data_IF_092759271521
#
_entry.id   IF_092759271521
#
_cell.length_a   1.000
_cell.length_b   1.000
_cell.length_c   1.000
_cell.angle_alpha   90.00
_cell.angle_beta   90.00
_cell.angle_gamma   90.00
#
_symmetry.space_group_name_H-M   'P 1'
#
loop_
_entity.id
_entity.type
_entity.pdbx_description
1 polymer ?
#
# COMPACT_ATOMS: atom_id res chain seq x y z
N UNK A 1 33.84 25.02 -22.67
CA UNK A 1 34.43 24.37 -21.56
C UNK A 1 32.97 24.67 -20.56
N UNK A 2 32.67 25.99 -20.47
CA UNK A 2 31.39 26.44 -19.46
C UNK A 2 29.96 26.05 -19.29
N UNK A 3 29.50 25.35 -21.55
CA UNK A 3 28.48 24.87 -21.25
C UNK A 3 28.42 23.30 -21.55
N UNK A 4 29.34 22.79 -22.06
CA UNK A 4 29.81 21.52 -21.28
C UNK A 4 29.88 21.08 -19.64
N UNK A 5 29.63 21.45 -18.88
CA UNK A 5 29.47 21.47 -17.27
C UNK A 5 28.40 21.75 -17.18
N UNK A 6 27.24 22.80 -17.60
CA UNK A 6 25.94 22.90 -17.32
C UNK A 6 25.27 22.19 -18.03
N UNK A 7 25.60 21.56 -19.02
CA UNK A 7 24.77 20.41 -19.11
C UNK A 7 25.78 19.10 -18.89
N UNK A 8 26.47 18.51 -17.93
CA UNK A 8 26.54 17.72 -16.76
C UNK A 8 26.14 17.58 -15.60
N UNK A 9 25.91 19.22 -15.17
CA UNK A 9 25.18 19.54 -14.31
C UNK A 9 23.94 19.10 -14.43
N UNK A 10 22.75 18.90 -15.56
CA UNK A 10 21.52 19.40 -15.25
C UNK A 10 21.72 17.82 -15.56
N UNK A 11 21.81 16.80 -16.47
CA UNK A 11 22.43 15.66 -16.43
C UNK A 11 22.63 14.74 -14.69
N UNK A 12 23.32 15.15 -13.75
CA UNK A 12 23.55 14.29 -12.76
C UNK A 12 22.40 14.98 -11.62
N UNK A 13 21.58 16.24 -11.97
CA UNK A 13 20.35 16.31 -11.11
C UNK A 13 19.29 15.67 -11.73
N UNK A 14 19.04 15.41 -12.35
CA UNK A 14 18.27 14.21 -13.51
C UNK A 14 18.33 13.22 -12.69
N UNK A 15 19.50 12.76 -13.13
CA UNK A 15 19.73 11.15 -12.86
C UNK A 15 19.57 10.86 -11.82
N UNK A 16 20.26 11.47 -10.15
CA UNK A 16 19.95 12.09 -9.20
C UNK A 16 18.60 11.68 -8.15
N UNK A 17 17.64 12.56 -8.69
CA UNK A 17 16.18 12.34 -8.77
C UNK A 17 15.45 11.37 -9.41
N UNK A 18 15.73 10.48 -10.58
CA UNK A 18 15.33 9.22 -10.82
C UNK A 18 15.67 8.46 -10.31
N UNK A 19 17.02 8.25 -9.55
CA UNK A 19 17.54 7.07 -8.58
C UNK A 19 17.18 7.53 -6.94
N UNK A 20 16.82 8.65 -6.70
CA UNK A 20 16.08 8.52 -5.73
C UNK A 20 14.51 8.17 -5.83
N UNK A 21 14.09 8.50 -6.91
CA UNK A 21 12.72 7.85 -7.27
C UNK A 21 12.80 6.64 -7.46
N UNK A 22 13.62 5.69 -7.72
CA UNK A 22 13.66 3.94 -7.73
C UNK A 22 13.93 3.76 -6.17
N UNK A 23 14.77 4.44 -5.47
CA UNK A 23 14.67 3.89 -3.91
C UNK A 23 13.98 3.86 -3.08
N UNK A 24 12.97 4.77 -3.60
CA UNK A 24 11.63 5.19 -3.05
C UNK A 24 10.77 3.85 -3.10
N UNK A 25 10.66 3.66 -4.67
CA UNK A 25 9.72 2.44 -4.96
C UNK A 25 10.31 0.83 -4.50
N UNK A 26 11.42 1.23 -4.20
CA UNK A 26 12.10 -0.03 -3.87
C UNK A 26 12.10 -0.52 -2.27
N UNK A 27 11.97 0.37 -1.68
CA UNK A 27 11.75 0.40 -0.36
C UNK A 27 10.13 0.40 0.39
N UNK A 28 9.64 0.94 -0.62
CA UNK A 28 7.84 1.00 -0.48
C UNK A 28 7.34 -0.38 -0.57
N UNK A 29 8.24 -0.97 -2.36
CA UNK A 29 7.74 -2.89 -2.70
C UNK A 29 8.66 -3.86 -1.37
N UNK A 30 9.08 -2.94 -0.98
CA UNK A 30 9.57 -4.06 0.56
C UNK A 30 8.84 -3.84 1.89
N UNK A 31 7.42 -3.76 1.65
CA UNK A 31 6.61 -3.34 2.54
C UNK A 31 5.33 -4.36 2.34
N UNK A 32 4.70 -5.47 2.21
CA UNK A 32 3.86 -6.65 1.70
C UNK A 32 2.39 -6.10 1.93
N UNK A 33 2.20 -5.67 3.50
CA UNK A 33 1.06 -5.31 3.92
C UNK A 33 0.15 -3.98 3.19
N UNK A 34 1.48 -3.19 2.45
CA UNK A 34 0.75 -2.25 1.89
C UNK A 34 1.36 -2.23 0.63
N UNK A 35 1.07 -3.53 0.12
CA UNK A 35 0.95 -3.65 -1.49
C UNK A 35 -0.42 -4.53 -2.05
N UNK A 36 -1.38 -4.57 -1.24
CA UNK A 36 -2.51 -6.27 -1.11
C UNK A 36 -3.24 -5.16 -2.67
N UNK A 37 -3.49 -4.18 -2.73
CA UNK A 37 -4.34 -3.80 -3.87
C UNK A 37 -3.62 -3.78 -5.15
N UNK A 38 -2.02 -3.68 -5.18
CA UNK A 38 -1.47 -4.23 -6.26
C UNK A 38 -1.62 -5.82 -6.33
N UNK A 39 -1.23 -6.46 -5.70
CA UNK A 39 -1.35 -7.73 -5.44
C UNK A 39 -2.59 -8.33 -5.67
N UNK A 40 -3.78 -7.56 -5.46
CA UNK A 40 -5.21 -8.54 -6.29
C UNK A 40 -5.40 -8.33 -7.43
N UNK A 41 -5.30 -7.22 -8.10
CA UNK A 41 -5.69 -7.11 -9.29
C UNK A 41 -4.48 -6.03 -10.44
N UNK A 42 -3.74 -6.11 -11.35
CA UNK A 42 -3.44 -5.20 -12.48
C UNK A 42 -4.18 -4.62 -13.07
N UNK A 43 -5.51 -4.98 -13.70
CA UNK A 43 -6.08 -4.30 -14.35
C UNK A 43 -7.29 -3.62 -13.56
N UNK A 44 -8.22 -3.52 -12.66
CA UNK A 44 -9.34 -3.08 -12.01
C UNK A 44 -8.42 -2.16 -10.79
N UNK A 45 -8.51 -1.42 -10.37
CA UNK A 45 -8.52 -0.23 -9.08
C UNK A 45 -9.36 -0.76 -8.29
N UNK A 46 -8.01 -1.26 -7.70
CA UNK A 46 -9.25 -1.36 -5.58
C UNK A 46 -8.49 -0.53 -4.86
N UNK A 47 -8.92 0.21 -3.81
CA UNK A 47 -8.81 0.50 -2.01
C UNK A 47 -8.24 -0.25 -1.22
N UNK A 48 -6.86 -0.32 -0.50
CA UNK A 48 -6.76 -0.62 0.40
C UNK A 48 -6.82 0.51 1.73
N UNK A 49 -7.82 0.24 2.31
CA UNK A 49 -8.32 1.04 3.37
C UNK A 49 -8.04 0.02 4.98
N UNK A 50 -7.00 1.40 5.75
CA UNK A 50 -6.86 0.69 7.10
C UNK A 50 -7.45 1.84 8.33
N UNK A 51 -8.42 1.17 9.05
CA UNK A 51 -9.34 2.12 10.24
C UNK A 51 -8.64 1.27 11.82
N UNK A 52 -8.13 2.44 12.20
CA UNK A 52 -7.61 2.06 13.51
C UNK A 52 -8.10 2.78 14.75
N UNK A 53 -8.96 2.43 15.72
CA UNK A 53 -10.05 2.69 16.87
C UNK A 53 -9.01 3.16 18.37
N UNK A 54 -10.00 4.34 18.85
CA UNK A 54 -9.84 4.57 20.07
C UNK A 54 -9.53 3.67 20.76
N UNK A 55 -8.96 3.49 21.64
CA UNK A 55 -8.76 2.23 23.06
C UNK A 55 -10.47 2.37 23.63
N UNK A 56 -10.70 3.47 24.35
CA UNK A 56 -11.74 3.79 24.67
C UNK A 56 -13.22 3.28 23.79
N UNK A 57 -13.18 3.73 22.66
CA UNK A 57 -13.83 2.71 22.05
C UNK A 57 -13.93 1.46 21.44
N UNK A 58 -15.15 0.45 21.80
CA UNK A 58 -15.33 -0.68 21.16
C UNK A 58 -15.93 -1.43 20.06
N UNK A 59 -15.01 -1.19 18.90
CA UNK A 59 -15.48 -2.49 17.78
C UNK A 59 -15.65 -3.80 18.35
N UNK A 60 -16.90 -4.22 18.23
CA UNK A 60 -16.48 -5.96 18.90
C UNK A 60 -17.12 -6.61 17.82
N UNK A 61 -17.21 -7.72 17.66
CA UNK A 61 -17.39 -8.80 16.47
C UNK A 61 -18.45 -8.85 16.34
N UNK A 62 -19.37 -8.61 17.00
CA UNK A 62 -20.72 -8.83 16.68
C UNK A 62 -21.26 -7.47 15.46
N UNK A 63 -20.73 -6.37 15.32
CA UNK A 63 -20.39 -5.63 14.51
C UNK A 63 -20.11 -5.98 13.33
N UNK A 64 -19.19 -6.81 13.11
CA UNK A 64 -18.30 -6.97 11.91
C UNK A 64 -19.27 -7.53 10.73
N UNK A 65 -20.50 -8.15 10.83
CA UNK A 65 -21.07 -8.97 10.02
C UNK A 65 -22.46 -7.62 9.56
N UNK A 66 -22.14 -6.44 10.02
CA UNK A 66 -23.13 -5.46 10.05
C UNK A 66 -22.54 -4.53 9.28
N UNK A 67 -20.99 -4.17 9.06
CA UNK A 67 -20.12 -3.75 8.29
C UNK A 67 -20.38 -3.97 7.38
N UNK A 68 -19.63 -5.64 6.80
CA UNK A 68 -19.96 -6.36 5.57
C UNK A 68 -20.75 -5.98 4.69
N UNK A 69 -22.33 -6.73 5.39
CA UNK A 69 -23.15 -6.51 4.87
C UNK A 69 -23.42 -4.85 3.82
N UNK A 70 -23.36 -3.68 4.83
CA UNK A 70 -22.93 -2.71 4.66
C UNK A 70 -22.37 -2.13 3.39
N UNK A 71 -20.98 -2.59 3.24
CA UNK A 71 -20.08 -2.78 2.30
C UNK A 71 -20.27 -3.71 0.91
N UNK A 72 -21.54 -4.64 1.31
CA UNK A 72 -21.65 -5.22 0.55
C UNK A 72 -23.09 -4.32 -0.67
N UNK A 73 -23.68 -3.78 0.10
CA UNK A 73 -24.66 -2.38 -0.34
C UNK A 73 -23.80 -1.66 -1.00
N UNK A 74 -23.25 -1.32 -0.40
CA UNK A 74 -22.16 -0.03 -1.42
C UNK A 74 -21.65 -0.22 -2.61
N UNK A 75 -21.49 -1.94 -2.81
CA UNK A 75 -20.77 -2.68 -4.32
C UNK A 75 -22.06 -2.79 -5.18
N UNK A 76 -23.45 -3.16 -4.40
CA UNK A 76 -24.41 -3.39 -5.21
C UNK A 76 -24.87 -2.31 -6.02
N UNK A 77 -24.95 -0.64 -4.91
CA UNK A 77 -25.61 0.54 -5.45
C UNK A 77 -24.51 0.47 -6.45
N UNK A 78 -23.32 0.24 -6.20
CA UNK A 78 -21.89 0.70 -7.47
C UNK A 78 -21.99 -0.06 -8.77
N UNK A 79 -23.54 -1.09 -8.91
CA UNK A 79 -23.19 -1.86 -9.72
C UNK A 79 -21.77 -2.87 -9.30
N UNK A 80 -21.75 -3.45 -8.86
CA UNK A 80 -19.98 -4.17 -8.75
C UNK A 80 -20.39 -5.19 -7.64
N UNK A 81 -21.10 -6.73 -8.63
CA UNK A 81 -21.29 -7.56 -7.63
C UNK A 81 -20.36 -7.98 -6.28
N UNK A 82 -20.32 -8.32 -5.23
CA UNK A 82 -19.73 -8.75 -4.19
C UNK A 82 -18.39 -10.10 -4.58
N UNK A 83 -19.21 -10.80 -5.45
CA UNK A 83 -18.17 -11.71 -6.34
C UNK A 83 -18.62 -11.54 -7.65
N UNK A 84 -17.42 -11.95 -8.34
CA UNK A 84 -17.22 -11.63 -9.94
C UNK A 84 -17.43 -13.52 -10.12
N UNK A 85 -18.22 -13.17 -11.84
CA UNK A 85 -18.54 -14.76 -12.11
C UNK A 85 -17.84 -15.68 -12.15
N UNK A 86 -16.42 -15.49 -12.74
CA UNK A 86 -15.19 -16.52 -12.31
C UNK A 86 -14.77 -16.48 -10.76
N UNK A 87 -15.82 -16.49 -9.88
CA UNK A 87 -15.55 -16.63 -8.46
C UNK A 87 -13.88 -15.86 -7.64
N UNK A 88 -14.01 -14.51 -8.58
CA UNK A 88 -13.21 -13.20 -7.77
C UNK A 88 -14.27 -12.59 -6.66
N UNK A 89 -13.30 -12.08 -5.99
CA UNK A 89 -14.03 -11.29 -4.64
C UNK A 89 -13.72 -9.73 -5.19
N UNK A 90 -15.00 -8.75 -5.32
CA UNK A 90 -14.64 -7.08 -5.21
C UNK A 90 -13.87 -6.53 -3.66
N UNK A 91 -14.29 -7.43 -2.89
CA UNK A 91 -13.89 -6.83 -1.11
C UNK A 91 -13.26 -8.40 -0.94
N UNK A 92 -12.32 -7.47 0.27
CA UNK A 92 -12.14 -8.49 1.15
C UNK A 92 -11.54 -7.60 2.73
N UNK A 93 -11.91 -7.99 3.58
CA UNK A 93 -11.42 -7.31 5.15
C UNK A 93 -10.63 -8.46 6.26
N UNK A 94 -10.12 -7.90 7.13
CA UNK A 94 -9.45 -7.95 8.06
C UNK A 94 -10.05 -7.58 9.11
N UNK A 95 -10.03 -8.19 10.23
CA UNK A 95 -9.82 -7.14 12.00
C UNK A 95 -8.94 -7.85 12.76
N UNK A 96 -8.21 -7.13 13.42
CA UNK A 96 -7.25 -7.59 14.73
C UNK A 96 -7.45 -6.66 15.81
N UNK A 97 -7.09 -7.53 17.18
CA UNK A 97 -7.19 -7.01 18.47
C UNK A 97 -5.68 -7.40 19.15
N UNK A 98 -5.12 -6.68 19.72
CA UNK A 98 -3.62 -7.06 20.29
C UNK A 98 -4.24 -7.33 22.03
N UNK A 99 -3.20 -8.05 22.59
CA UNK A 99 -3.43 -8.79 23.82
C UNK A 99 -2.27 -9.37 24.22
N UNK A 100 -1.70 -9.68 25.71
CA UNK A 100 -1.05 -10.78 25.42
C UNK A 100 -1.38 -12.32 25.94
N UNK A 101 -1.06 -13.39 25.94
CA UNK A 101 -1.40 -14.68 26.09
C UNK A 101 -0.13 -15.28 26.71
N UNK A 102 -0.64 -16.39 28.01
CA UNK A 102 0.20 -17.24 28.17
C UNK A 102 0.06 -18.61 27.26
N UNK A 103 0.87 -19.01 26.25
CA UNK A 103 1.35 -19.80 25.76
C UNK A 103 1.64 -21.18 26.42
N UNK A 104 1.31 -22.36 26.69
CA UNK A 104 1.94 -23.12 26.90
C UNK A 104 2.08 -24.70 26.29
N UNK A 105 3.73 -25.04 25.90
CA UNK A 105 3.19 -26.53 25.73
C UNK A 105 4.10 -27.76 26.76
N UNK A 106 3.68 -28.98 26.40
CA UNK A 106 3.99 -29.82 27.19
C UNK A 106 5.37 -29.99 28.44
N UNK A 107 6.08 -28.54 28.04
CA UNK A 107 7.44 -28.51 28.91
C UNK A 107 7.16 -27.12 29.32
N UNK A 108 6.88 -26.07 28.76
CA UNK A 108 7.45 -24.96 29.29
C UNK A 108 6.42 -23.73 29.05
N UNK A 109 5.96 -22.66 29.65
CA UNK A 109 4.98 -21.83 29.37
C UNK A 109 5.70 -20.21 28.73
N UNK A 110 5.28 -19.88 27.90
CA UNK A 110 5.92 -18.38 27.60
C UNK A 110 4.81 -16.86 27.80
N UNK A 111 4.85 -16.27 28.17
CA UNK A 111 4.35 -15.12 27.82
C UNK A 111 4.74 -14.35 26.84
N UNK A 112 3.45 -14.31 25.67
CA UNK A 112 3.97 -13.35 24.72
C UNK A 112 2.76 -12.50 24.32
N UNK A 113 3.12 -11.22 23.07
CA UNK A 113 2.05 -11.12 22.75
C UNK A 113 0.96 -11.62 22.07
N UNK A 114 0.01 -11.70 21.80
CA UNK A 114 -0.42 -12.19 20.96
C UNK A 114 -1.66 -11.20 20.11
N UNK A 115 -2.10 -11.56 18.86
CA UNK A 115 -2.56 -10.68 18.32
C UNK A 115 -4.23 -11.77 17.84
N UNK A 116 -5.64 -11.45 18.25
CA UNK A 116 -6.53 -12.22 17.47
C UNK A 116 -6.47 -11.27 16.10
N UNK A 117 -6.82 -12.43 15.82
CA UNK A 117 -7.03 -11.83 14.24
C UNK A 117 -8.27 -12.52 13.61
N UNK A 118 -9.17 -12.13 12.43
CA UNK A 118 -10.01 -12.47 11.92
C UNK A 118 -10.60 -12.05 10.28
N UNK A 119 -10.91 -12.65 9.76
CA UNK A 119 -11.17 -12.20 8.34
C UNK A 119 -9.92 -12.69 7.55
N UNK A 120 -9.71 -12.11 6.33
CA UNK A 120 -8.50 -12.96 5.43
C UNK A 120 -7.11 -11.87 5.76
N UNK A 121 -6.95 -12.06 7.13
CA UNK A 121 -5.55 -11.33 8.06
C UNK A 121 -4.00 -11.65 7.11
N UNK A 122 -4.23 -12.72 7.17
CA UNK A 122 -3.12 -12.91 6.73
C UNK A 122 -2.62 -12.84 4.80
N UNK A 123 -3.74 -12.44 4.71
CA UNK A 123 -3.71 -11.84 2.89
C UNK A 123 -3.14 -10.09 3.08
N UNK A 124 -3.61 -9.11 3.79
CA UNK A 124 -3.47 -8.02 4.54
C UNK A 124 -1.39 -8.30 4.84
N UNK A 125 -1.44 -9.00 5.28
CA UNK A 125 -0.09 -9.54 6.48
C UNK A 125 0.13 -10.29 5.88
N UNK A 126 1.13 -10.89 4.80
CA UNK A 126 1.84 -11.95 4.69
C UNK A 126 3.33 -12.36 5.08
N UNK A 127 3.66 -13.09 6.14
CA UNK A 127 4.84 -13.48 6.46
C UNK A 127 5.34 -14.48 5.86
N UNK A 128 6.74 -14.88 5.87
CA UNK A 128 7.24 -15.84 5.18
C UNK A 128 7.36 -17.25 6.41
N UNK A 129 5.96 -18.15 5.55
CA UNK A 129 5.81 -19.31 6.44
C UNK A 129 6.83 -20.63 6.31
N UNK A 130 7.07 -20.96 7.73
CA UNK A 130 8.20 -21.60 8.04
C UNK A 130 7.75 -23.12 7.73
N UNK A 131 6.59 -23.04 8.53
CA UNK A 131 5.76 -24.85 8.32
C UNK A 131 4.54 -24.69 8.75
N UNK A 132 3.47 -25.74 8.27
CA UNK A 132 2.28 -25.39 8.00
C UNK A 132 1.38 -25.00 7.17
N UNK A 133 0.38 -23.70 7.53
CA UNK A 133 -0.50 -23.37 6.62
C UNK A 133 -1.14 -22.17 7.38
N UNK A 134 -1.62 -21.08 6.96
CA UNK A 134 -2.33 -20.06 7.70
C UNK A 134 -3.78 -20.24 7.50
N UNK A 135 -4.33 -19.68 8.24
CA UNK A 135 -5.99 -19.79 8.81
C UNK A 135 -6.86 -18.75 8.03
N UNK A 136 -7.83 -18.56 7.71
CA UNK A 136 -8.50 -17.43 6.62
C UNK A 136 -10.33 -17.36 7.33
N UNK A 137 -10.75 -16.59 6.57
CA UNK A 137 -12.49 -16.12 6.20
C UNK A 137 -13.12 -17.39 6.34
N UNK A 138 -12.15 -18.65 5.45
CA UNK A 138 -13.47 -19.91 4.95
C UNK A 138 -12.86 -21.14 6.06
N UNK A 139 -12.39 -21.01 6.99
CA UNK A 139 -12.23 -21.85 8.39
C UNK A 139 -13.11 -22.08 9.14
N UNK A 140 -13.92 -22.88 8.97
CA UNK A 140 -14.90 -23.26 9.89
C UNK A 140 -14.72 -23.39 11.29
N UNK A 141 -13.41 -23.84 11.75
CA UNK A 141 -12.87 -24.38 12.89
C UNK A 141 -12.26 -22.58 13.25
N UNK A 142 -12.61 -21.93 14.37
CA UNK A 142 -11.93 -20.62 14.81
C UNK A 142 -10.81 -21.45 15.89
N UNK A 143 -10.15 -22.00 15.32
CA UNK A 143 -9.04 -22.94 16.38
C UNK A 143 -7.96 -22.80 16.02
N UNK A 144 -7.38 -21.41 15.20
CA UNK A 144 -6.54 -21.83 14.83
C UNK A 144 -4.97 -20.66 15.46
N UNK A 145 -4.22 -21.46 15.30
CA UNK A 145 -3.12 -20.54 16.86
C UNK A 145 -1.35 -21.08 15.34
N UNK A 146 -0.97 -19.52 15.20
CA UNK A 146 0.12 -19.45 14.59
C UNK A 146 0.93 -18.78 15.18
N UNK A 147 2.30 -19.60 15.38
CA UNK A 147 3.42 -19.04 16.46
C UNK A 147 4.58 -18.40 15.28
N UNK A 148 4.86 -17.03 15.91
CA UNK A 148 6.30 -16.57 15.41
C UNK A 148 7.35 -17.78 15.64
N UNK A 149 8.25 -17.19 14.79
CA UNK A 149 9.36 -18.47 15.04
C UNK A 149 10.54 -18.46 16.32
N UNK A 150 10.24 -17.59 16.80
CA UNK A 150 10.70 -16.91 18.64
C UNK A 150 9.55 -17.92 19.42
N UNK A 151 8.69 -17.90 19.16
CA UNK A 151 7.73 -18.67 20.25
C UNK A 151 8.34 -20.42 19.75
N UNK A 152 7.92 -20.57 18.88
CA UNK A 152 8.30 -22.03 18.66
C UNK A 152 9.80 -22.41 18.95
N UNK A 153 10.80 -21.75 18.90
CA UNK A 153 12.01 -22.26 19.62
C UNK A 153 11.69 -21.97 21.33
N UNK A 154 11.38 -21.35 21.79
CA UNK A 154 11.35 -21.29 23.14
C UNK A 154 9.98 -22.14 23.89
N UNK A 155 9.27 -22.38 23.09
CA UNK A 155 8.48 -23.87 23.29
C UNK A 155 8.91 -24.69 23.13
N UNK A 156 9.35 -25.33 21.64
CA UNK A 156 9.49 -26.45 21.14
C UNK A 156 10.99 -26.82 21.08
N UNK A 157 11.79 -25.87 20.88
CA UNK A 157 13.10 -25.93 20.18
C UNK A 157 13.35 -26.05 18.87
N UNK A 158 12.11 -25.71 17.79
CA UNK A 158 12.30 -26.14 16.43
C UNK A 158 11.28 -25.40 15.79
N UNK A 159 11.06 -24.62 14.25
CA UNK A 159 10.27 -24.22 13.97
C UNK A 159 9.00 -24.88 12.61
N UNK A 160 9.91 -26.23 12.93
CA UNK A 160 8.81 -27.59 12.39
C UNK A 160 7.75 -28.05 13.38
N UNK A 161 7.05 -27.37 13.80
CA UNK A 161 5.85 -27.93 14.96
C UNK A 161 4.37 -27.77 14.46
N UNK A 162 4.21 -27.14 13.23
CA UNK A 162 2.69 -27.58 12.66
C UNK A 162 2.54 -28.58 12.59
N UNK A 163 0.91 -28.63 13.19
CA UNK A 163 0.40 -29.71 13.72
C UNK A 163 0.57 -30.73 14.97
N UNK A 164 1.43 -29.64 15.78
CA UNK A 164 1.15 -30.02 17.22
C UNK A 164 0.52 -28.85 18.55
N UNK A 165 0.09 -29.09 19.35
CA UNK A 165 -0.70 -28.34 20.29
C UNK A 165 0.02 -27.81 21.34
N UNK A 166 -0.89 -26.45 21.60
CA UNK A 166 -0.44 -25.39 22.86
C UNK A 166 -1.66 -25.65 23.35
N UNK A 167 -1.38 -25.04 24.95
CA UNK A 167 -2.54 -24.77 25.87
C UNK A 167 -2.30 -23.11 26.08
N UNK A 168 -3.49 -22.84 25.15
CA UNK A 168 -4.40 -21.50 26.40
C UNK A 168 -5.29 -21.05 26.90
N UNK A 169 -5.22 -20.75 28.24
CA UNK A 169 -6.12 -20.33 29.01
C UNK A 169 -7.26 -21.82 29.26
N UNK A 170 -5.90 -23.18 29.46
CA UNK A 170 -6.44 -24.09 29.91
C UNK A 170 -7.40 -25.14 28.56
N UNK A 171 -7.29 -24.36 27.49
CA UNK A 171 -7.57 -25.23 25.82
C UNK A 171 -6.59 -25.59 25.41
N UNK A 172 -6.86 -26.51 24.44
CA UNK A 172 -5.72 -26.77 23.55
C UNK A 172 -5.95 -26.60 22.61
N UNK A 173 -5.14 -26.21 21.71
CA UNK A 173 -5.22 -25.40 20.24
C UNK A 173 -4.00 -26.69 19.38
N UNK A 174 -4.24 -26.71 18.37
CA UNK A 174 -3.46 -26.98 17.56
C UNK A 174 -3.11 -25.89 16.51
N UNK A 175 -1.52 -25.61 16.48
CA UNK A 175 -0.35 -24.95 15.59
C UNK A 175 -0.93 -25.38 13.96
N UNK A 176 -1.21 -24.36 13.65
CA UNK A 176 -1.85 -24.42 12.21
C UNK A 176 -0.40 -24.29 11.03
N UNK A 177 0.42 -23.45 11.71
CA UNK A 177 1.86 -22.70 11.15
C UNK A 177 2.60 -21.85 12.11
N UNK A 178 3.98 -21.83 11.72
CA UNK A 178 4.74 -21.09 11.71
C UNK A 178 5.26 -20.23 11.31
N UNK A 179 5.29 -18.79 11.66
CA UNK A 179 5.56 -18.06 10.49
C UNK A 179 7.23 -16.69 11.06
N UNK A 180 7.77 -16.17 10.23
CA UNK A 180 9.24 -15.57 10.73
C UNK A 180 8.37 -14.29 10.10
N UNK A 181 8.43 -13.07 11.03
CA UNK A 181 8.82 -11.92 10.23
C UNK A 181 9.45 -11.37 9.62
N UNK A 182 9.03 -10.23 8.64
CA UNK A 182 10.06 -9.55 7.52
C UNK A 182 11.02 -8.56 8.76
N UNK A 183 12.47 -9.08 8.35
CA UNK A 183 13.26 -8.32 9.43
C UNK A 183 13.76 -7.04 8.15
N UNK A 184 13.26 -5.87 8.41
CA UNK A 184 13.41 -4.39 7.68
C UNK A 184 13.61 -3.19 8.19
N UNK A 185 14.15 -2.50 7.74
CA UNK A 185 14.17 -0.54 8.47
C UNK A 185 12.67 -0.77 9.33
N UNK A 186 12.80 0.14 10.55
CA UNK A 186 12.45 0.11 11.79
C UNK A 186 11.48 -1.53 12.55
N UNK A 187 12.09 -2.49 11.96
CA UNK A 187 11.50 -3.29 12.63
C UNK A 187 11.64 -3.88 14.41
N UNK A 188 13.08 -3.44 14.50
CA UNK A 188 13.64 -3.07 15.73
C UNK A 188 12.85 -1.97 16.61
N UNK A 189 12.75 -1.21 15.89
CA UNK A 189 12.05 0.16 16.68
C UNK A 189 10.71 -0.06 16.82
N UNK A 190 10.00 -0.71 16.48
CA UNK A 190 8.65 -0.98 16.46
C UNK A 190 8.32 -2.39 17.02
N UNK A 191 9.26 -2.73 17.79
CA UNK A 191 9.33 -4.36 18.77
C UNK A 191 8.08 -5.17 17.53
N UNK A 192 9.03 -5.30 16.43
CA UNK A 192 8.08 -6.05 15.53
C UNK A 192 8.75 -7.56 15.87
N UNK A 193 10.06 -8.07 16.35
CA UNK A 193 10.81 -8.89 16.86
C UNK A 193 10.43 -9.43 17.70
N UNK A 194 9.25 -8.95 18.48
CA UNK A 194 8.96 -9.65 20.30
C UNK A 194 7.64 -10.72 19.72
N UNK A 195 8.30 -11.93 21.03
CA UNK A 195 7.73 -12.82 20.71
C UNK A 195 6.22 -12.64 20.43
N UNK A 196 5.48 -13.27 19.52
CA UNK A 196 4.39 -12.96 19.12
C UNK A 196 3.72 -14.58 18.63
N UNK A 197 1.86 -13.86 19.11
CA UNK A 197 1.20 -15.21 18.30
C UNK A 197 0.32 -14.69 17.44
N UNK A 198 -0.06 -15.66 16.62
CA UNK A 198 -1.60 -15.10 16.03
C UNK A 198 -2.37 -16.17 16.28
N UNK A 199 -3.61 -15.65 16.51
CA UNK A 199 -4.66 -16.70 17.21
C UNK A 199 -5.94 -16.11 16.39
N UNK A 200 -7.01 -17.53 16.05
CA UNK A 200 -8.31 -16.80 15.54
C UNK A 200 -8.76 -15.63 16.74
N UNK A 201 -9.77 -14.30 16.76
CA UNK A 201 -9.83 -13.64 17.46
C UNK A 201 -11.11 -14.49 18.72
N UNK A 202 -11.62 -15.00 17.97
CA UNK A 202 -12.36 -16.02 19.34
C UNK A 202 -11.46 -16.58 20.29
N UNK A 203 -9.92 -16.63 20.10
CA UNK A 203 -9.42 -17.40 20.91
C UNK A 203 -9.06 -16.54 22.03
N UNK A 204 -8.66 -15.41 21.25
CA UNK A 204 -8.13 -14.22 22.39
C UNK A 204 -9.73 -13.57 22.78
N UNK A 205 -10.46 -13.38 22.36
CA UNK A 205 -11.69 -12.91 22.99
C UNK A 205 -12.02 -13.75 24.26
N UNK A 206 -11.88 -15.18 24.27
CA UNK A 206 -12.42 -15.94 25.14
C UNK A 206 -10.95 -16.33 26.20
N UNK A 207 -9.86 -15.88 26.03
CA UNK A 207 -9.21 -15.59 27.16
C UNK A 207 -9.38 -14.48 28.19
N UNK A 208 -10.40 -13.29 27.34
CA UNK A 208 -10.25 -11.93 27.88
C UNK A 208 -11.95 -12.30 28.67
N UNK A 209 -12.51 -13.18 28.76
CA UNK A 209 -13.61 -13.11 29.29
C UNK A 209 -14.98 -13.74 28.04
N UNK A 210 -14.84 -13.22 27.03
CA UNK A 210 -15.58 -13.39 25.87
C UNK A 210 -15.65 -12.68 24.86
N UNK A 211 -15.50 -11.41 25.45
CA UNK A 211 -15.51 -10.37 24.17
C UNK A 211 -14.00 -9.81 24.71
N UNK A 212 -13.75 -9.01 23.58
CA UNK A 212 -12.48 -8.08 23.54
C UNK A 212 -12.22 -6.92 22.19
N UNK A 213 -11.92 -5.56 22.52
CA UNK A 213 -12.24 -4.90 21.64
C UNK A 213 -11.38 -4.79 19.91
N UNK A 214 -11.84 -4.65 18.97
CA UNK A 214 -11.10 -4.74 18.37
C UNK A 214 -10.25 -3.15 17.66
N UNK A 215 -8.88 -3.61 17.76
CA UNK A 215 -8.35 -2.55 17.34
C UNK A 215 -8.18 -2.09 16.32
N UNK A 216 -8.15 -2.41 14.97
CA UNK A 216 -8.09 -2.38 13.63
C UNK A 216 -8.69 -3.17 13.23
N UNK A 217 -9.41 -2.25 11.75
CA UNK A 217 -10.58 -2.90 10.52
C UNK A 217 -9.57 -2.53 9.24
N UNK A 218 -9.54 -3.73 8.32
CA UNK A 218 -8.97 -3.20 7.35
C UNK A 218 -9.78 -4.05 5.83
N UNK A 219 -9.76 -2.66 5.16
CA UNK A 219 -10.69 -3.69 4.03
C UNK A 219 -10.16 -2.89 2.59
N UNK A 220 -10.03 -4.05 1.55
CA UNK A 220 -9.79 -3.99 0.32
C UNK A 220 -11.09 -4.17 -0.60
N UNK A 221 -11.35 -3.04 -1.46
CA UNK A 221 -12.57 -3.11 -1.94
C UNK A 221 -12.33 -2.45 -3.19
N UNK A 222 -12.51 -2.78 -4.59
CA UNK A 222 -13.44 -2.32 -5.92
C UNK A 222 -13.16 -0.77 -5.60
N UNK A 223 -12.69 -0.35 -6.14
CA UNK A 223 -12.77 1.85 -5.80
C UNK A 223 -13.13 2.01 -7.52
N UNK A 224 -14.02 1.73 -7.65
CA UNK A 224 -14.42 2.66 -9.32
C UNK A 224 -14.24 4.28 -9.49
N UNK A 225 -14.35 4.76 -8.54
CA UNK A 225 -14.26 6.32 -8.02
C UNK A 225 -13.41 6.46 -6.87
N UNK A 226 -12.43 7.71 -6.89
CA UNK A 226 -11.50 8.34 -6.33
C UNK A 226 -12.36 8.38 -4.41
N UNK A 227 -11.95 7.58 -3.39
CA UNK A 227 -12.57 7.70 -1.87
C UNK A 227 -13.47 6.66 -1.82
N UNK A 228 -14.17 6.02 -2.96
CA UNK A 228 -15.49 5.16 -2.57
C UNK A 228 -14.83 4.00 -1.66
N UNK A 229 -13.95 3.66 -1.51
CA UNK A 229 -13.36 2.19 -0.37
C UNK A 229 -13.60 3.41 1.05
N UNK A 230 -12.84 4.49 0.89
CA UNK A 230 -13.20 5.43 2.43
C UNK A 230 -14.55 5.93 2.73
N UNK A 231 -14.93 6.26 1.53
CA UNK A 231 -16.53 6.45 1.99
C UNK A 231 -17.29 5.29 2.34
N UNK A 232 -17.28 3.92 1.87
CA UNK A 232 -17.89 2.79 2.26
C UNK A 232 -17.88 2.48 3.56
N UNK A 233 -16.72 2.56 3.40
CA UNK A 233 -16.44 1.94 5.33
C UNK A 233 -16.78 3.13 5.90
N UNK A 234 -16.75 4.24 6.04
CA UNK A 234 -16.94 5.05 6.84
C UNK A 234 -18.85 5.18 6.86
N UNK A 235 -19.23 4.72 6.05
CA UNK A 235 -20.46 4.46 6.05
C UNK A 235 -21.25 3.48 6.80
N UNK A 236 -20.01 2.08 6.89
CA UNK A 236 -20.78 0.79 7.57
C UNK A 236 -20.09 1.20 8.89
N UNK A 237 -19.18 1.81 9.59
CA UNK A 237 -18.95 1.83 10.98
C UNK A 237 -20.02 2.53 11.75
N UNK A 238 -20.65 3.61 10.62
CA UNK A 238 -21.52 4.27 11.45
C UNK A 238 -21.05 5.33 13.16
N UNK A 239 -19.75 5.27 12.81
CA UNK A 239 -18.95 6.33 14.36
C UNK A 239 -18.80 7.67 14.19
N UNK A 240 -18.73 8.18 15.08
CA UNK A 240 -18.13 9.22 15.23
C UNK A 240 -16.77 9.31 14.78
N UNK A 241 -15.99 10.28 13.26
CA UNK A 241 -14.89 10.08 13.06
C UNK A 241 -14.01 10.40 13.96
N UNK A 242 -13.98 11.09 14.96
CA UNK A 242 -13.22 11.42 16.28
C UNK A 242 -12.87 9.95 16.65
N UNK A 243 -13.34 9.33 16.89
CA UNK A 243 -13.70 7.75 17.57
C UNK A 243 -12.17 6.88 16.81
N UNK A 244 -12.12 6.99 15.70
CA UNK A 244 -11.18 6.54 14.77
C UNK A 244 -10.00 6.78 13.98
N UNK A 245 -8.94 6.42 13.60
CA UNK A 245 -8.25 7.08 12.41
C UNK A 245 -8.44 6.45 11.23
N UNK A 246 -8.65 6.60 9.86
CA UNK A 246 -8.84 5.83 8.61
C UNK A 246 -7.58 6.70 7.42
N UNK A 247 -7.26 5.21 6.87
CA UNK A 247 -5.76 5.91 6.00
C UNK A 247 -6.09 4.84 4.88
N UNK A 248 -5.99 5.57 4.09
CA UNK A 248 -5.89 4.95 2.02
C UNK A 248 -4.54 4.31 2.05
N UNK A 249 -4.14 3.37 2.44
CA UNK A 249 -3.25 2.61 2.01
C UNK A 249 -2.63 2.43 1.06
N UNK A 250 -3.47 2.48 0.14
CA UNK A 250 -3.27 2.03 -1.19
C UNK A 250 -2.49 3.43 -2.12
N UNK A 251 -2.69 4.95 -1.40
CA UNK A 251 -2.66 5.97 -1.82
C UNK A 251 -1.67 6.87 -1.72
N UNK A 252 -1.27 6.12 -0.01
CA UNK A 252 -0.30 6.55 1.07
C UNK A 252 1.53 6.83 0.79
N UNK A 253 1.60 6.59 -0.16
CA UNK A 253 2.60 6.79 -0.49
C UNK A 253 2.63 7.66 -1.95
N UNK A 254 1.95 7.95 -2.52
CA UNK A 254 1.35 8.85 -3.44
C UNK A 254 2.42 10.11 -3.41
N UNK A 255 2.57 10.88 -4.29
CA UNK A 255 2.75 12.21 -4.42
C UNK A 255 2.40 13.19 -4.03
N UNK A 256 1.15 13.34 -3.77
CA UNK A 256 0.20 14.50 -3.08
C UNK A 256 0.19 13.56 -1.87
N UNK A 257 -0.11 12.75 -1.25
CA UNK A 257 -0.24 12.53 0.30
C UNK A 257 1.72 12.50 1.02
N UNK A 258 2.99 12.28 0.15
CA UNK A 258 4.08 12.59 0.29
C UNK A 258 4.54 13.72 0.79
N UNK A 259 3.31 14.99 -0.33
CA UNK A 259 3.78 16.32 0.28
C UNK A 259 2.86 17.08 1.41
N UNK A 260 1.82 15.91 1.84
CA UNK A 260 1.21 16.52 3.12
C UNK A 260 1.83 15.86 4.20
N UNK A 261 2.79 14.62 4.16
CA UNK A 261 2.96 14.33 5.25
C UNK A 261 4.19 15.41 5.38
N UNK A 262 4.77 16.42 4.10
CA UNK A 262 5.89 17.38 4.93
C UNK A 262 5.43 18.43 5.08
N UNK A 263 4.32 18.71 5.02
CA UNK A 263 3.41 19.52 5.85
C UNK A 263 3.06 19.39 7.32
N UNK A 264 3.09 18.60 7.40
CA UNK A 264 2.32 18.31 8.86
C UNK A 264 3.27 17.42 9.74
N UNK A 265 4.95 17.41 9.34
CA UNK A 265 5.99 16.64 9.98
C UNK A 265 6.25 17.15 11.55
N UNK A 266 6.17 17.97 11.91
CA UNK A 266 5.94 18.32 13.33
C UNK A 266 4.41 18.41 14.12
N UNK A 267 3.82 17.70 13.80
CA UNK A 267 2.35 17.56 14.66
C UNK A 267 1.97 15.86 14.44
N UNK A 268 2.75 14.97 13.38
CA UNK A 268 1.77 13.83 12.70
C UNK A 268 2.51 13.02 13.74
N UNK A 269 3.80 12.80 14.51
CA UNK A 269 3.67 12.30 16.06
C UNK A 269 3.08 12.23 17.41
N UNK A 270 2.24 13.46 16.93
CA UNK A 270 1.09 13.44 18.58
C UNK A 270 0.23 12.84 18.43
N UNK A 271 0.10 11.76 18.97
CA UNK A 271 -1.14 11.50 19.36
C UNK A 271 -2.33 11.75 19.92
N UNK A 272 -3.10 12.55 19.21
CA UNK A 272 -4.04 13.32 19.78
C UNK A 272 -5.62 12.31 19.90
N UNK A 273 -6.17 11.20 19.30
CA UNK A 273 -6.89 10.60 19.73
C UNK A 273 -6.61 9.35 20.26
N UNK A 274 -5.95 9.28 21.04
CA UNK A 274 -5.16 7.48 21.76
C UNK A 274 -5.61 6.40 21.24
N UNK A 275 -5.31 6.45 20.24
CA UNK A 275 -5.47 5.16 18.93
C UNK A 275 -4.00 4.47 19.30
N UNK A 276 -3.70 3.42 19.66
CA UNK A 276 -2.29 2.36 19.49
C UNK A 276 -2.57 1.86 18.46
N UNK A 277 -1.05 2.18 17.88
CA UNK A 277 -1.23 1.66 16.52
C UNK A 277 -0.10 0.16 16.44
N UNK A 278 -0.59 -1.07 15.29
CA UNK A 278 0.26 -2.30 15.95
C UNK A 278 1.45 -1.85 15.08
N UNK A 279 2.18 -2.77 15.39
CA UNK A 279 3.43 -2.50 15.35
C UNK A 279 3.91 -2.50 13.36
N UNK A 280 2.42 -2.77 12.51
CA UNK A 280 3.03 -2.70 10.74
C UNK A 280 2.61 -1.10 10.82
N UNK A 281 1.52 -0.64 11.19
CA UNK A 281 1.21 0.37 10.93
C UNK A 281 2.28 1.18 11.38
N UNK A 282 2.70 1.48 12.93
CA UNK A 282 4.03 1.91 12.70
C UNK A 282 5.33 2.40 12.25
N UNK A 283 5.45 0.91 11.40
CA UNK A 283 6.37 0.54 10.79
C UNK A 283 6.10 1.37 9.26
N UNK A 284 5.21 1.60 8.41
CA UNK A 284 4.63 1.87 7.73
C UNK A 284 4.61 3.52 7.62
N UNK A 285 4.55 4.19 8.80
CA UNK A 285 5.01 5.89 9.21
C UNK A 285 6.08 5.71 9.45
N UNK A 286 6.96 4.89 9.78
CA UNK A 286 8.23 5.20 9.63
C UNK A 286 8.84 5.16 8.13
N UNK A 287 8.34 4.54 7.13
CA UNK A 287 8.82 4.33 5.47
C UNK A 287 7.94 5.74 5.09
N UNK A 288 6.92 6.04 5.62
CA UNK A 288 6.52 7.25 5.03
C UNK A 288 7.50 8.71 5.00
N UNK A 289 8.01 8.61 6.16
CA UNK A 289 8.76 9.26 6.62
C UNK A 289 10.07 10.14 5.94
N UNK A 290 10.61 8.55 5.66
CA UNK A 290 11.77 8.47 4.72
C UNK A 290 11.40 8.97 3.05
N UNK A 291 10.24 8.35 2.83
CA UNK A 291 9.45 8.64 1.64
C UNK A 291 9.65 10.34 1.88
N UNK A 292 9.03 10.88 2.72
CA UNK A 292 8.80 12.32 2.22
C UNK A 292 10.05 13.03 2.14
N UNK A 293 11.18 12.73 2.76
CA UNK A 293 12.35 13.43 3.14
C UNK A 293 13.15 13.11 1.63
N UNK A 294 12.63 11.65 1.34
CA UNK A 294 13.57 11.37 -0.51
C UNK A 294 12.47 12.45 -1.17
N UNK A 295 11.30 13.07 -1.26
CA UNK A 295 10.54 13.46 -1.90
C UNK A 295 11.15 15.08 -1.86
N UNK A 296 11.69 15.69 -0.49
CA UNK A 296 12.31 16.92 -0.83
C UNK A 296 13.84 16.69 -1.11
N UNK A 297 14.57 15.87 -1.42
CA UNK A 297 16.02 15.44 -1.86
C UNK A 297 15.40 15.71 -3.66
N UNK A 298 14.57 14.84 -4.26
CA UNK A 298 14.24 15.11 -5.10
C UNK A 298 14.15 15.85 -5.92
N UNK A 299 13.16 16.80 -4.93
CA UNK A 299 12.91 18.06 -5.52
C UNK A 299 13.81 19.48 -5.38
N UNK A 300 14.68 19.05 -4.74
CA UNK A 300 15.88 20.09 -4.48
C UNK A 300 17.19 19.44 -5.60
N UNK A 301 17.08 18.24 -6.15
CA UNK A 301 17.85 18.17 -7.67
C UNK A 301 17.12 18.67 -8.80
N UNK A 302 15.36 18.39 -8.58
CA UNK A 302 14.98 19.30 -9.70
C UNK A 302 14.87 20.87 -10.17
N UNK A 303 15.07 21.26 -8.65
CA UNK A 303 15.30 22.66 -8.84
C UNK A 303 16.01 23.44 -9.98
N UNK A 304 17.12 22.70 -10.19
CA UNK A 304 18.00 23.38 -11.40
C UNK A 304 17.43 23.10 -12.52
N UNK A 305 16.91 21.81 -13.06
CA UNK A 305 16.60 21.53 -14.31
C UNK A 305 15.40 22.16 -14.11
N UNK A 306 14.41 22.15 -13.48
CA UNK A 306 13.49 22.90 -13.60
C UNK A 306 13.43 25.00 -13.65
N UNK A 307 14.43 25.52 -13.26
CA UNK A 307 14.39 26.88 -13.57
C UNK A 307 15.04 26.96 -14.53
N UNK A 308 16.21 26.28 -15.12
CA UNK A 308 16.76 26.03 -16.79
C UNK A 308 16.22 25.81 -17.68
N UNK A 309 14.87 24.67 -18.10
CA UNK A 309 13.84 24.66 -18.60
C UNK A 309 13.07 25.81 -18.56
N UNK A 310 12.62 26.34 -17.61
CA UNK A 310 11.91 27.84 -17.71
C UNK A 310 12.33 28.86 -18.53
N UNK A 311 13.92 28.84 -18.00
CA UNK A 311 14.54 29.87 -18.39
C UNK A 311 14.78 29.23 -20.24
N UNK A 312 14.52 28.70 -20.93
CA UNK A 312 14.56 28.23 -22.20
C UNK A 312 13.61 28.31 -22.77
N UNK A 313 12.15 27.93 -22.20
CA UNK A 313 11.11 28.16 -22.34
C UNK A 313 10.79 29.90 -22.71
N UNK A 314 11.18 30.43 -21.71
CA UNK A 314 11.18 32.37 -21.55
C UNK A 314 12.40 32.93 -22.68
N UNK A 315 13.12 31.86 -23.28
CA UNK A 315 13.92 32.67 -24.71
C UNK A 315 12.92 32.42 -25.88
N UNK A 316 12.43 31.06 -25.42
CA UNK A 316 11.72 30.68 -27.01
C UNK A 316 10.66 31.38 -27.12
N UNK A 317 9.99 32.14 -26.07
CA UNK A 317 8.37 32.62 -25.88
C UNK A 317 9.40 33.65 -26.54
N UNK A 318 9.93 34.74 -26.21
CA UNK A 318 10.89 35.95 -26.69
C UNK A 318 11.20 35.82 -28.06
N UNK A 319 11.83 34.87 -28.57
CA UNK A 319 12.32 34.89 -29.74
C UNK A 319 11.43 34.10 -31.23
N UNK A 320 9.47 34.04 -30.46
CA UNK A 320 8.69 33.07 -30.63
C UNK A 320 8.55 33.91 -32.56
N UNK A 321 8.93 34.92 -32.39
CA UNK A 321 8.42 35.77 -34.07
C UNK A 321 9.50 35.31 -34.91
N UNK A 322 10.69 35.80 -35.15
CA UNK A 322 12.44 35.56 -35.22
C UNK A 322 11.98 33.56 -35.73
N UNK A 323 11.55 32.38 -34.60
CA UNK A 323 11.49 31.24 -34.69
C UNK A 323 10.20 31.17 -36.21
N UNK A 324 9.22 31.78 -35.90
CA UNK A 324 8.26 31.61 -36.98
C UNK A 324 8.46 31.64 -38.54
N UNK A 325 9.30 33.51 -38.56
CA UNK A 325 10.05 33.76 -39.47
C UNK A 325 10.73 32.43 -40.21
N UNK A 326 12.07 32.20 -39.50
CA UNK A 326 13.07 31.25 -40.07
C UNK A 326 12.37 29.90 -40.05
N UNK A 327 11.55 29.40 -39.57
CA UNK A 327 10.65 28.06 -40.05
C UNK A 327 10.08 28.61 -41.74
N UNK A 328 8.89 29.62 -41.69
CA UNK A 328 8.67 29.75 -42.62
C UNK A 328 9.17 30.13 -43.94
N UNK A 329 10.68 30.34 -43.91
CA UNK A 329 11.71 30.39 -44.88
C UNK A 329 12.23 29.18 -45.02
N UNK A 330 12.55 28.46 -44.20
CA UNK A 330 12.70 26.98 -44.31
C UNK A 330 11.48 26.16 -45.27
N UNK A 331 10.50 26.21 -44.78
CA UNK A 331 9.59 25.93 -45.41
C UNK A 331 9.02 26.15 -46.91
N UNK A 332 9.32 27.88 -47.17
CA UNK A 332 9.41 28.00 -48.19
C UNK A 332 10.56 27.71 -49.29
N UNK A 333 11.59 27.15 -48.76
CA UNK A 333 12.92 26.71 -49.15
C UNK A 333 12.85 24.94 -49.67
N UNK A 334 12.31 24.39 -48.78
CA UNK A 334 11.64 23.29 -49.20
C UNK A 334 10.92 23.13 -50.20
N UNK A 335 9.92 23.90 -50.13
CA UNK A 335 8.36 23.86 -51.33
C UNK A 335 9.43 24.35 -52.46
N UNK A 336 9.96 24.92 -52.35
CA UNK A 336 10.80 25.95 -54.00
C UNK A 336 11.46 24.70 -54.51
N UNK A 337 12.28 24.03 -53.97
CA UNK A 337 12.84 22.72 -54.21
C UNK A 337 12.34 21.33 -54.50
N UNK A 338 10.69 21.27 -53.93
CA UNK A 338 9.52 19.64 -54.10
C UNK A 338 8.88 20.61 -55.20
N UNK A 339 8.49 21.40 -54.99
CA UNK A 339 7.29 21.85 -56.75
C UNK A 339 7.76 21.97 -57.87
N UNK A 340 9.16 21.70 -58.33
CA UNK A 340 9.72 21.44 -59.43
C UNK A 340 9.63 19.95 -59.97
N UNK A 341 9.81 19.34 -58.69
CA UNK A 341 10.08 17.68 -58.61
C UNK A 341 8.35 17.27 -58.97
N UNK A 342 7.80 17.81 -58.30
CA UNK A 342 6.19 17.40 -58.30
C UNK A 342 5.55 17.74 -59.54
N UNK A 343 5.81 19.12 -60.24
CA UNK A 343 5.47 19.15 -61.42
C UNK A 343 5.89 18.53 -62.64
N UNK A 344 7.02 17.94 -62.51
CA UNK A 344 7.46 16.87 -63.55
C UNK A 344 6.96 15.53 -63.29
N UNK A 345 6.56 15.08 -62.10
CA UNK A 345 5.47 13.61 -61.93
C UNK A 345 4.24 13.64 -62.43
N UNK A 346 3.77 15.08 -62.07
CA UNK A 346 2.68 15.33 -62.54
C UNK A 346 2.21 15.39 -64.07
N UNK A 347 3.15 15.50 -65.09
CA UNK A 347 3.25 15.96 -66.13
C UNK A 347 3.60 14.40 -66.90
N UNK A 348 4.48 13.96 -66.35
CA UNK A 348 4.97 12.51 -66.65
C UNK A 348 3.58 11.67 -66.44
N UNK A 349 2.81 11.40 -65.26
CA UNK A 349 1.25 10.96 -65.06
C UNK A 349 0.64 11.04 -66.19
N UNK A 350 0.46 12.51 -66.35
CA UNK A 350 -0.98 12.93 -67.48
C UNK A 350 -0.21 12.46 -69.08
N UNK A 351 1.02 12.43 -69.41
CA UNK A 351 1.70 11.92 -70.54
C UNK A 351 1.46 10.41 -70.52
N UNK A 352 1.43 9.66 -69.83
CA UNK A 352 1.00 7.86 -69.71
C UNK A 352 -0.65 7.88 -69.78
N UNK A 353 -1.19 8.83 -68.95
CA UNK A 353 -2.73 8.21 -69.13
C UNK A 353 -3.35 8.97 -70.77
N UNK A 354 -2.81 9.68 -71.58
CA UNK A 354 -3.03 10.13 -73.06
C UNK A 354 -2.67 9.19 -73.74
N UNK A 355 -2.14 8.09 -73.46
CA UNK A 355 -1.98 7.08 -74.55
C UNK A 355 -2.70 5.92 -74.11
N UNK A 356 -3.54 5.49 -73.18
CA UNK A 356 -4.53 4.37 -73.19
C UNK A 356 -5.58 5.52 -73.37
#
# INVERSE_FOLDING_TARGET
>A
MKQYRKGLVLVACVLSAILLGSLQRYLVNGIPSQQLAKRWSDDEAFAQVACYFEKDVALMSEQIAGIERSLITALEEAALPAETENGGRNWVDAYSSEGELAVTSNRTTAQVRAFGVGGDFFRFHPFTLLSGTYFDSTDENKDGVILDELVAWQLFGSSNVAGMEVEINGAIYPIRGVVRSDSGMFSEAVEEEAATVYVSYDILAEAYGGSYPIDSYELLIANPVDEFGMTALTNALSMDEKNYEMIEVSARFDFLHRLDVIKHFGVRSMNTKNIVYPYWENRAKGYEDVSALLLILELLFMCYPIAWALNQLRKLYKNRKELKQKLMEKLKNVWQKAYPLLKRTVKTYKLVNRKK
#
